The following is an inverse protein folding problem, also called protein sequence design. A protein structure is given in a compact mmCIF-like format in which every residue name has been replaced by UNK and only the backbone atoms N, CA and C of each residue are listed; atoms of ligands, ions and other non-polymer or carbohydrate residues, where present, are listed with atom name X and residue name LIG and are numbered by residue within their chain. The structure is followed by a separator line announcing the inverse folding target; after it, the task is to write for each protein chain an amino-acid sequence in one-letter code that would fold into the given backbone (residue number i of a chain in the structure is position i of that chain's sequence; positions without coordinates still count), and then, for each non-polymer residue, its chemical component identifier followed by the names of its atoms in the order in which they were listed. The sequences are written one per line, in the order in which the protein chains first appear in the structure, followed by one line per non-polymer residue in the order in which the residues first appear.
data_IF_869808230379
#
_entry.id   IF_869808230379
#
_cell.length_a   1.000
_cell.length_b   1.000
_cell.length_c   1.000
_cell.angle_alpha   90.00
_cell.angle_beta   90.00
_cell.angle_gamma   90.00
#
_symmetry.space_group_name_H-M   'P 1'
#
loop_
_entity.id
_entity.type
_entity.pdbx_description
1 polymer ?
#
# COMPACT_ATOMS: atom_id res chain seq x y z
N UNK A 1 13.16 -27.47 -12.96
CA UNK A 1 12.20 -26.30 -13.05
C UNK A 1 11.93 -25.89 -12.06
N UNK A 2 11.49 -24.66 -12.14
CA UNK A 2 11.23 -23.23 -11.05
C UNK A 2 9.49 -22.94 -11.37
N UNK A 3 8.57 -23.36 -10.77
CA UNK A 3 7.34 -22.89 -10.84
C UNK A 3 6.47 -21.96 -9.80
N UNK A 4 6.59 -21.09 -10.35
CA UNK A 4 5.91 -19.39 -9.32
C UNK A 4 4.76 -19.38 -8.81
N UNK A 5 4.72 -19.47 -7.64
CA UNK A 5 3.32 -19.08 -7.32
C UNK A 5 2.62 -18.35 -7.71
N UNK A 6 1.19 -17.95 -7.94
CA UNK A 6 0.31 -16.95 -8.17
C UNK A 6 -0.08 -15.81 -7.23
N UNK A 7 0.82 -16.46 -5.92
CA UNK A 7 0.84 -15.51 -5.04
C UNK A 7 1.53 -15.62 -3.75
N UNK A 8 2.12 -14.21 -3.24
CA UNK A 8 2.99 -14.26 -2.17
C UNK A 8 2.12 -13.72 -1.06
N UNK A 9 2.13 -14.09 0.48
CA UNK A 9 1.87 -13.23 1.71
C UNK A 9 2.78 -13.32 2.32
N UNK A 10 3.33 -11.62 2.86
CA UNK A 10 4.10 -11.88 3.70
C UNK A 10 3.86 -10.79 5.03
N UNK A 11 4.14 -11.21 5.72
CA UNK A 11 4.40 -10.52 7.58
C UNK A 11 4.87 -10.05 8.00
N UNK A 12 5.40 -8.90 8.27
CA UNK A 12 6.19 -8.02 8.38
C UNK A 12 7.89 -8.24 8.96
N UNK A 13 7.89 -8.90 6.95
CA UNK A 13 9.61 -8.88 6.56
C UNK A 13 10.65 -8.01 6.54
N UNK A 14 9.61 -7.05 6.14
CA UNK A 14 11.04 -5.74 6.65
C UNK A 14 10.71 -5.40 7.92
N UNK A 15 10.37 -5.52 9.20
CA UNK A 15 10.44 -4.27 10.41
C UNK A 15 11.85 -4.68 11.05
N UNK A 16 12.77 -5.47 10.67
CA UNK A 16 13.80 -5.55 10.79
C UNK A 16 14.83 -4.97 10.22
N UNK A 17 14.48 -4.57 8.88
CA UNK A 17 15.47 -3.64 7.72
C UNK A 17 15.62 -2.61 8.21
N UNK A 18 17.11 -2.29 7.96
CA UNK A 18 17.07 -0.52 7.69
C UNK A 18 16.34 -0.14 6.24
N UNK A 19 16.21 1.14 6.66
CA UNK A 19 15.40 2.01 5.42
C UNK A 19 15.35 1.29 3.68
N UNK A 20 16.81 1.73 3.51
CA UNK A 20 16.83 1.52 2.39
C UNK A 20 16.93 -0.42 2.03
N UNK A 21 16.95 -1.15 2.91
CA UNK A 21 16.55 -2.30 2.28
C UNK A 21 15.11 -2.90 2.48
N UNK A 22 14.40 -2.28 3.43
CA UNK A 22 13.06 -2.41 3.08
C UNK A 22 12.66 -1.86 2.02
N UNK A 23 13.48 -0.59 1.52
CA UNK A 23 12.85 0.16 0.22
C UNK A 23 13.15 -1.08 -1.05
N UNK A 24 14.43 -1.87 -1.15
CA UNK A 24 14.96 -2.48 -2.00
C UNK A 24 13.74 -4.11 -2.04
N UNK A 25 12.92 -4.07 -1.21
CA UNK A 25 12.37 -5.20 -1.19
C UNK A 25 11.24 -4.85 -1.79
N UNK A 26 10.58 -3.69 -1.06
CA UNK A 26 8.94 -3.30 -1.80
C UNK A 26 9.49 -2.91 -3.46
N UNK A 27 10.54 -2.10 -3.88
CA UNK A 27 10.67 -2.35 -5.08
C UNK A 27 10.73 -3.85 -5.91
N UNK A 28 11.10 -4.61 -5.38
CA UNK A 28 10.87 -6.46 -6.08
C UNK A 28 10.00 -6.86 -6.46
N UNK A 29 8.98 -6.33 -5.05
CA UNK A 29 7.54 -6.37 -4.64
C UNK A 29 6.96 -6.29 -5.57
N UNK A 30 6.86 -4.68 -6.07
CA UNK A 30 6.36 -4.15 -7.16
C UNK A 30 6.53 -4.10 -8.21
N UNK A 31 8.10 -4.58 -8.89
CA UNK A 31 8.46 -5.39 -9.67
C UNK A 31 7.85 -6.74 -10.43
N UNK A 32 7.34 -7.13 -9.68
CA UNK A 32 6.98 -8.61 -9.51
C UNK A 32 5.39 -8.81 -9.78
N UNK A 33 5.15 -7.84 -8.89
CA UNK A 33 3.64 -7.87 -8.94
C UNK A 33 2.58 -7.83 -10.52
N UNK A 34 3.50 -7.65 -11.75
CA UNK A 34 2.99 -8.06 -13.16
C UNK A 34 2.69 -9.32 -13.48
N UNK A 35 3.41 -10.07 -12.43
CA UNK A 35 3.65 -11.41 -12.48
C UNK A 35 2.40 -12.60 -11.77
N UNK A 36 2.75 -11.97 -10.67
CA UNK A 36 1.83 -12.87 -9.30
C UNK A 36 1.75 -11.84 -7.82
N UNK A 37 0.75 -12.07 -7.15
CA UNK A 37 0.34 -10.54 -6.36
C UNK A 37 0.88 -10.62 -5.49
N UNK A 38 1.19 -9.60 -4.40
CA UNK A 38 1.89 -9.59 -3.37
C UNK A 38 0.85 -9.67 -2.46
N UNK A 39 0.60 -9.97 -1.58
CA UNK A 39 -0.36 -9.24 -0.05
C UNK A 39 0.38 -9.07 0.96
N UNK A 40 0.95 -7.74 1.56
CA UNK A 40 2.18 -7.72 2.35
C UNK A 40 1.62 -6.94 3.81
N UNK A 41 1.61 -6.96 5.18
CA UNK A 41 1.45 -6.79 6.29
C UNK A 41 2.84 -5.68 6.27
N UNK A 42 2.60 -4.77 6.51
CA UNK A 42 4.00 -4.11 6.98
C UNK A 42 3.52 -2.57 7.93
N UNK A 43 4.34 -2.32 8.27
CA UNK A 43 4.21 -0.15 9.16
C UNK A 43 5.14 0.53 8.32
N UNK A 44 6.21 -0.46 7.82
CA UNK A 44 7.14 0.77 6.73
C UNK A 44 6.44 1.41 5.58
N UNK A 45 6.68 2.79 5.73
CA UNK A 45 5.91 4.27 5.08
C UNK A 45 6.52 3.63 3.34
N UNK A 46 7.95 3.51 3.35
CA UNK A 46 8.53 3.03 2.07
C UNK A 46 7.50 2.41 1.42
N UNK A 47 7.27 1.25 2.32
CA UNK A 47 6.55 0.02 1.14
C UNK A 47 4.91 -0.05 1.20
N UNK A 48 4.73 0.42 1.84
CA UNK A 48 3.52 1.09 2.15
C UNK A 48 3.18 2.02 0.31
N UNK A 49 4.22 3.35 0.35
CA UNK A 49 3.86 4.03 -0.44
C UNK A 49 3.97 3.30 -2.34
N UNK A 50 5.04 2.66 -1.87
CA UNK A 50 5.09 1.86 -3.07
C UNK A 50 4.19 0.90 -3.48
N UNK A 51 2.74 0.35 -2.93
CA UNK A 51 1.61 -0.67 -2.79
C UNK A 51 0.70 -0.21 -3.89
N UNK A 52 -0.02 -0.73 -4.88
CA UNK A 52 -0.99 -0.58 -5.79
C UNK A 52 -1.95 -0.28 -4.82
N UNK A 53 -2.52 -1.17 -3.82
CA UNK A 53 -3.70 -1.18 -2.49
C UNK A 53 -3.46 -0.98 -1.21
N UNK A 54 -3.83 -0.51 -0.39
CA UNK A 54 -3.98 -0.19 0.75
C UNK A 54 -5.06 -0.82 1.92
N UNK A 55 -5.33 -2.00 2.57
CA UNK A 55 -6.39 -2.39 3.17
C UNK A 55 -5.66 -1.90 4.80
N UNK A 56 -6.79 -1.26 5.44
CA UNK A 56 -6.77 -0.86 6.67
C UNK A 56 -7.49 -1.70 7.36
N UNK A 57 -7.10 -2.17 8.62
CA UNK A 57 -7.43 -2.82 9.60
C UNK A 57 -7.35 -2.03 11.15
N UNK A 58 -8.43 -2.15 11.62
CA UNK A 58 -8.41 -1.37 12.77
C UNK A 58 -8.87 -2.32 14.33
N UNK A 59 -9.13 -2.32 15.32
CA UNK A 59 -9.52 -3.12 16.37
C UNK A 59 -10.89 -1.83 16.98
N UNK A 60 -12.26 -2.17 16.99
CA UNK A 60 -12.96 -1.27 17.89
C UNK A 60 -13.32 -1.27 19.07
N UNK A 61 -12.52 -1.66 19.75
CA UNK A 61 -12.69 -1.95 21.13
C UNK A 61 -13.49 -2.70 21.88
N UNK A 62 -14.12 -3.58 21.24
CA UNK A 62 -15.05 -4.97 21.66
C UNK A 62 -14.20 -6.06 21.22
N UNK A 63 -12.96 -6.01 20.83
CA UNK A 63 -12.51 -7.34 20.55
C UNK A 63 -12.40 -7.90 18.82
N UNK A 64 -13.32 -7.26 18.27
CA UNK A 64 -13.53 -7.31 16.99
C UNK A 64 -12.86 -6.53 15.87
N UNK A 65 -12.09 -7.57 14.42
CA UNK A 65 -11.32 -6.40 14.06
C UNK A 65 -12.27 -5.73 12.77
N UNK A 66 -12.09 -4.62 12.23
CA UNK A 66 -13.08 -3.73 11.07
C UNK A 66 -12.06 -3.27 10.43
N UNK A 67 -12.68 -3.18 9.22
CA UNK A 67 -11.74 -2.90 7.82
C UNK A 67 -12.29 -1.10 7.85
N UNK A 68 -11.31 -0.54 7.62
CA UNK A 68 -11.49 0.85 7.61
C UNK A 68 -11.28 2.11 6.49
N UNK A 69 -10.19 0.95 5.43
CA UNK A 69 -9.44 1.48 4.58
C UNK A 69 -9.21 0.48 3.62
N UNK A 70 -10.01 0.64 2.57
CA UNK A 70 -9.29 0.19 0.78
C UNK A 70 -9.45 1.06 0.01
N UNK A 71 -8.02 1.34 -0.27
CA UNK A 71 -8.05 2.33 -1.43
C UNK A 71 -7.02 2.18 -2.53
N UNK A 72 -6.98 2.62 -3.48
CA UNK A 72 -5.98 2.30 -4.49
C UNK A 72 -5.43 3.32 -5.02
N UNK A 73 -4.52 2.92 -4.75
CA UNK A 73 -2.99 4.46 -5.93
C UNK A 73 -3.80 5.32 -6.59
N UNK A 74 -3.78 4.86 -7.63
CA UNK A 74 -5.42 5.59 -8.74
C UNK A 74 -6.33 6.37 -8.20
N UNK A 75 -6.70 6.22 -7.36
CA UNK A 75 -7.87 6.75 -6.91
C UNK A 75 -7.71 7.78 -6.01
N UNK A 76 -6.38 7.66 -5.19
CA UNK A 76 -5.28 8.31 -4.18
C UNK A 76 -4.88 9.53 -5.06
N UNK A 77 -4.57 9.52 -6.49
CA UNK A 77 -4.08 10.52 -7.65
C UNK A 77 -5.08 10.91 -8.00
N UNK A 78 -6.69 10.39 -8.28
CA UNK A 78 -7.62 11.36 -8.37
C UNK A 78 -7.95 11.93 -7.82
N UNK A 79 -8.75 11.61 -6.24
CA UNK A 79 -8.93 12.29 -5.20
C UNK A 79 -7.62 13.74 -4.68
N UNK A 80 -6.33 13.47 -5.15
CA UNK A 80 -5.82 14.51 -4.67
C UNK A 80 -5.95 15.61 -5.99
N UNK A 81 -5.86 15.28 -7.23
CA UNK A 81 -6.15 16.62 -8.64
C UNK A 81 -7.54 17.12 -8.17
N UNK A 82 -8.46 15.97 -7.80
CA UNK A 82 -9.80 16.69 -7.34
C UNK A 82 -9.78 17.82 -6.59
N UNK A 83 -9.63 17.84 -5.45
CA UNK A 83 -9.00 18.39 -4.19
C UNK A 83 -8.04 20.29 -4.57
N UNK A 84 -7.11 19.68 -5.24
CA UNK A 84 -6.43 20.75 -6.02
C UNK A 84 -7.19 21.47 -6.78
N UNK A 85 -7.79 21.13 -7.47
CA UNK A 85 -8.69 21.77 -8.52
C UNK A 85 -9.82 22.71 -7.96
N UNK A 86 -10.43 22.17 -6.74
CA UNK A 86 -11.49 22.86 -5.98
C UNK A 86 -10.80 23.55 -5.37
N UNK A 87 -9.86 23.64 -4.57
CA UNK A 87 -8.93 24.33 -3.65
C UNK A 87 -8.55 25.66 -4.88
N UNK A 88 -7.79 25.50 -5.86
CA UNK A 88 -7.45 26.36 -6.91
C UNK A 88 -8.93 27.26 -7.24
N UNK A 89 -10.09 26.57 -7.31
CA UNK A 89 -11.73 27.53 -7.58
C UNK A 89 -11.83 28.27 -6.39
N UNK A 90 -11.92 27.82 -5.31
CA UNK A 90 -11.97 28.59 -3.93
C UNK A 90 -11.32 29.76 -3.26
N UNK A 91 -9.88 29.52 -4.05
CA UNK A 91 -9.23 30.91 -3.76
C UNK A 91 -9.74 31.31 -5.25
N UNK A 92 -10.06 31.68 -5.88
CA UNK A 92 -10.68 32.52 -7.00
C UNK A 92 -12.46 33.51 -7.01
N UNK A 93 -12.75 32.56 -5.61
CA UNK A 93 -13.59 33.99 -5.09
C UNK A 93 -13.13 34.58 -4.39
#
# INVERSE_FOLDING_TARGET
DYDPSPFYYFDEVDQNLDSDNARLIAEMCRARSERAQFIMVTLRKVSLSLADHHIGVTHGGDGCSRRIMDFNRQRALALGEAAEVAAAAGAAQ
#
